data_IF_927415773405
#
_entry.id   IF_927415773405
#
_cell.length_a   1.000
_cell.length_b   1.000
_cell.length_c   1.000
_cell.angle_alpha   90.00
_cell.angle_beta   90.00
_cell.angle_gamma   90.00
#
_symmetry.space_group_name_H-M   'P 1'
#
loop_
_entity.id
_entity.type
_entity.pdbx_description
1 polymer ?
#
# COMPACT_ATOMS: atom_id res chain seq x y z
N UNK A 1 -14.96 -6.40 -7.82
CA UNK A 1 -15.06 -5.22 -9.19
C UNK A 1 -14.15 -4.44 -9.63
N UNK A 2 -13.79 -4.03 -11.08
CA UNK A 2 -13.07 -3.80 -12.06
C UNK A 2 -12.84 -2.66 -12.48
N UNK A 3 -12.01 -1.57 -13.34
CA UNK A 3 -11.64 -0.39 -13.56
C UNK A 3 -12.11 0.42 -12.67
N UNK A 4 -11.72 0.97 -11.44
CA UNK A 4 -12.50 1.69 -10.42
C UNK A 4 -13.69 1.41 -10.22
N UNK A 5 -14.41 0.44 -10.57
CA UNK A 5 -15.82 0.42 -9.69
C UNK A 5 -16.62 0.09 -11.07
N UNK A 6 -16.42 0.59 -12.26
CA UNK A 6 -17.27 0.47 -13.24
C UNK A 6 -17.41 -0.81 -13.82
N UNK A 7 -16.86 -1.64 -13.34
CA UNK A 7 -17.62 -3.28 -13.63
C UNK A 7 -17.62 -4.19 -12.27
N UNK A 8 -18.73 -4.69 -11.95
CA UNK A 8 -19.02 -5.28 -11.13
C UNK A 8 -19.23 -6.96 -11.38
N UNK A 9 -18.72 -7.61 -10.29
CA UNK A 9 -18.08 -9.03 -10.76
C UNK A 9 -18.83 -9.88 -9.44
N UNK A 10 -19.64 -11.22 -9.33
CA UNK A 10 -20.35 -11.59 -8.60
C UNK A 10 -19.41 -13.29 -8.71
N UNK A 11 -18.84 -13.37 -7.74
CA UNK A 11 -18.28 -14.48 -7.68
C UNK A 11 -19.17 -16.52 -8.02
N UNK A 12 -19.39 -16.82 -8.49
CA UNK A 12 -20.56 -18.10 -8.36
C UNK A 12 -19.37 -19.02 -8.12
N UNK A 13 -17.96 -19.22 -8.06
CA UNK A 13 -16.95 -20.78 -8.08
C UNK A 13 -16.04 -20.44 -7.84
N UNK A 14 -15.00 -20.77 -6.92
CA UNK A 14 -13.50 -20.38 -6.91
C UNK A 14 -12.94 -21.82 -6.19
N UNK A 15 -11.98 -21.91 -7.84
CA UNK A 15 -10.77 -22.88 -7.26
C UNK A 15 -9.06 -22.09 -6.49
N UNK A 16 -8.16 -23.41 -6.73
CA UNK A 16 -7.09 -22.59 -6.43
C UNK A 16 -6.34 -22.05 -7.56
N UNK A 17 -6.84 -22.00 -8.54
CA UNK A 17 -6.31 -20.86 -9.73
C UNK A 17 -6.96 -20.38 -10.29
N UNK A 18 -8.33 -20.56 -9.74
CA UNK A 18 -9.20 -19.60 -10.79
C UNK A 18 -10.44 -19.19 -9.95
N UNK A 19 -10.85 -18.53 -10.56
CA UNK A 19 -12.36 -17.43 -9.81
C UNK A 19 -13.35 -17.21 -11.26
N UNK A 20 -14.48 -18.04 -10.68
CA UNK A 20 -14.96 -17.99 -11.90
C UNK A 20 -16.58 -17.15 -11.63
N UNK A 21 -16.79 -15.94 -12.41
CA UNK A 21 -17.49 -14.91 -12.35
C UNK A 21 -19.01 -14.77 -12.69
N UNK A 22 -20.18 -13.90 -12.39
CA UNK A 22 -21.10 -13.75 -13.55
C UNK A 22 -21.13 -11.75 -13.70
N UNK A 23 -20.88 -11.52 -14.23
CA UNK A 23 -20.97 -9.69 -14.52
C UNK A 23 -22.21 -9.70 -14.34
N UNK A 24 -22.36 -8.79 -13.17
CA UNK A 24 -23.71 -7.68 -12.10
C UNK A 24 -23.68 -6.58 -12.72
N UNK A 25 -22.90 -5.66 -13.23
CA UNK A 25 -22.32 -4.30 -13.84
C UNK A 25 -21.18 -4.37 -14.76
N UNK A 26 -22.02 -4.62 -16.12
CA UNK A 26 -21.23 -4.34 -17.30
C UNK A 26 -20.50 -3.12 -17.86
N UNK A 27 -19.24 -2.87 -18.37
CA UNK A 27 -18.35 -1.70 -18.96
C UNK A 27 -17.55 -2.42 -20.44
N UNK A 28 -16.45 -1.26 -20.77
CA UNK A 28 -15.36 -1.56 -21.20
C UNK A 28 -14.13 -2.18 -20.48
N UNK A 29 -13.26 -3.36 -20.02
CA UNK A 29 -12.51 -3.46 -19.67
C UNK A 29 -10.91 -3.28 -20.88
N UNK A 30 -10.37 -2.13 -20.38
CA UNK A 30 -9.23 -2.32 -20.87
C UNK A 30 -8.02 -2.91 -20.41
N UNK A 31 -6.58 -2.97 -20.76
CA UNK A 31 -5.60 -3.58 -20.24
C UNK A 31 -4.80 -2.78 -18.81
N UNK A 32 -4.18 -3.53 -18.10
CA UNK A 32 -3.73 -2.83 -16.53
C UNK A 32 -5.16 -2.24 -15.77
N UNK A 33 -6.58 -2.61 -15.78
CA UNK A 33 -6.89 -2.09 -14.69
C UNK A 33 -7.19 -2.63 -13.53
N UNK A 34 -7.74 -2.02 -12.62
CA UNK A 34 -7.12 -2.53 -11.44
C UNK A 34 -8.31 -3.34 -10.57
N UNK A 35 -8.10 -4.12 -9.94
CA UNK A 35 -9.30 -5.02 -9.24
C UNK A 35 -9.59 -4.45 -7.68
N UNK A 36 -10.57 -4.29 -7.22
CA UNK A 36 -11.27 -3.85 -5.91
C UNK A 36 -12.00 -4.55 -5.30
N UNK A 37 -11.94 -4.65 -3.98
CA UNK A 37 -12.52 -6.02 -3.25
C UNK A 37 -13.23 -5.51 -1.94
N UNK A 38 -14.48 -5.22 -2.07
CA UNK A 38 -14.83 -4.07 -1.27
C UNK A 38 -14.85 -4.45 0.08
N UNK A 39 -15.37 -5.93 0.48
CA UNK A 39 -15.54 -6.07 2.29
C UNK A 39 -14.30 -7.29 2.92
N UNK A 40 -13.52 -7.44 1.43
CA UNK A 40 -12.08 -8.36 2.08
C UNK A 40 -10.57 -7.53 2.62
N UNK A 41 -10.63 -7.94 4.35
CA UNK A 41 -9.21 -7.56 4.38
C UNK A 41 -8.50 -8.99 3.79
N UNK A 42 -7.32 -7.94 2.47
CA UNK A 42 -6.26 -8.65 1.64
C UNK A 42 -5.33 -9.49 3.02
N UNK A 43 -5.10 -10.59 2.97
CA UNK A 43 -4.18 -11.17 3.92
C UNK A 43 -2.86 -11.10 3.05
N UNK A 44 -2.14 -10.01 4.21
CA UNK A 44 -0.46 -9.23 3.76
C UNK A 44 -0.37 -8.10 4.04
N UNK A 45 0.85 -7.96 4.56
CA UNK A 45 1.12 -6.39 5.33
C UNK A 45 0.94 -5.76 4.67
N UNK A 46 0.52 -4.28 4.62
CA UNK A 46 0.40 -2.98 3.71
C UNK A 46 1.93 -3.01 3.29
N UNK A 47 3.33 -3.25 3.87
CA UNK A 47 4.64 -3.46 3.22
C UNK A 47 4.72 -4.23 2.72
N UNK A 48 5.16 -4.69 1.25
CA UNK A 48 5.33 -5.82 0.27
C UNK A 48 6.88 -5.64 0.45
N UNK A 49 7.35 -6.40 0.46
CA UNK A 49 9.27 -6.24 -0.28
C UNK A 49 9.58 -5.45 -0.96
N UNK A 50 9.11 -5.29 -2.08
CA UNK A 50 8.97 -4.06 -3.20
C UNK A 50 8.54 -2.49 -2.13
N UNK A 51 7.79 -2.92 -1.73
CA UNK A 51 7.67 -1.36 -1.00
C UNK A 51 9.23 -0.43 -0.08
N UNK A 52 9.19 -1.93 0.65
CA UNK A 52 10.24 -1.58 1.31
C UNK A 52 11.93 -1.53 0.70
N UNK A 53 11.98 -2.22 -0.46
CA UNK A 53 12.95 -1.49 -1.23
C UNK A 53 13.16 -0.16 -1.76
N UNK A 54 11.55 0.79 -2.70
CA UNK A 54 11.46 1.30 -2.61
C UNK A 54 11.56 2.09 -1.73
N UNK A 55 11.01 2.23 -0.36
CA UNK A 55 11.64 3.01 0.96
C UNK A 55 13.10 3.22 1.38
N UNK A 56 13.85 2.51 0.61
CA UNK A 56 15.22 2.48 0.69
C UNK A 56 15.83 3.74 -0.58
N UNK A 57 15.19 3.28 -1.29
CA UNK A 57 15.44 4.12 -2.16
C UNK A 57 15.08 6.30 -1.56
N UNK A 58 13.94 5.55 -1.85
CA UNK A 58 13.27 7.28 -1.74
C UNK A 58 13.93 8.33 -0.21
N UNK A 59 14.39 7.49 1.05
CA UNK A 59 14.87 7.74 2.07
C UNK A 59 16.36 8.88 1.65
N UNK A 60 16.94 8.11 0.78
CA UNK A 60 17.77 8.98 0.02
C UNK A 60 17.88 10.21 -0.58
N UNK A 61 16.34 10.31 -1.06
CA UNK A 61 15.68 11.60 -1.45
C UNK A 61 15.39 12.90 -0.29
N UNK A 62 15.24 13.98 -0.40
CA UNK A 62 14.96 14.61 0.09
C UNK A 62 13.06 14.84 -0.06
N UNK A 63 12.06 14.17 1.06
CA UNK A 63 11.40 13.83 0.72
C UNK A 63 10.13 14.92 1.94
N UNK A 64 9.50 15.23 1.69
CA UNK A 64 8.54 15.51 3.12
C UNK A 64 7.32 14.62 3.11
N UNK A 65 7.08 14.24 2.78
CA UNK A 65 5.71 13.43 3.18
C UNK A 65 6.25 11.62 2.11
N UNK A 66 5.27 10.45 3.03
CA UNK A 66 5.17 9.39 2.19
C UNK A 66 3.99 8.95 2.56
N UNK A 67 3.27 8.11 1.70
CA UNK A 67 1.80 8.15 1.70
C UNK A 67 1.77 6.51 1.53
N UNK A 68 1.68 5.64 2.36
CA UNK A 68 0.82 4.47 2.84
C UNK A 68 -0.50 4.00 2.35
N UNK A 69 -0.47 3.06 1.34
CA UNK A 69 -1.81 3.06 0.65
C UNK A 69 -1.95 1.47 1.37
N UNK A 70 -3.37 1.16 0.81
CA UNK A 70 -3.80 -0.31 1.39
C UNK A 70 -3.60 -0.19 3.00
N UNK A 71 -3.64 0.92 3.68
CA UNK A 71 -3.50 0.57 5.31
C UNK A 71 -5.07 0.07 5.86
N UNK A 72 -4.85 -1.56 6.77
CA UNK A 72 -5.71 -2.03 7.13
C UNK A 72 -5.87 -1.87 8.29
N UNK A 73 -4.65 -1.55 9.45
CA UNK A 73 -5.00 -1.85 10.84
C UNK A 73 -3.62 -0.66 10.89
N UNK A 74 -3.98 -0.65 12.27
CA UNK A 74 -2.81 0.48 12.98
C UNK A 74 -1.54 -0.21 13.05
N UNK A 75 -1.36 -0.99 13.00
CA UNK A 75 0.32 -2.22 12.97
C UNK A 75 0.71 -1.71 11.75
N UNK A 76 -0.04 -1.38 10.56
CA UNK A 76 0.42 -1.51 9.52
C UNK A 76 0.91 0.01 9.18
N UNK A 77 0.42 1.41 10.14
CA UNK A 77 1.05 2.72 10.46
C UNK A 77 2.80 2.64 11.56
N UNK A 78 2.55 1.35 12.29
CA UNK A 78 3.25 1.19 13.32
C UNK A 78 4.73 0.26 12.78
N UNK A 79 4.51 -0.24 11.45
CA UNK A 79 5.66 -0.97 11.11
C UNK A 79 6.04 0.05 10.51
N UNK A 80 5.39 0.62 9.67
CA UNK A 80 5.99 1.94 8.63
C UNK A 80 7.01 2.81 9.52
N UNK A 81 6.47 3.22 10.84
CA UNK A 81 7.13 4.29 11.40
C UNK A 81 8.43 3.46 12.25
N UNK A 82 8.40 2.50 11.81
CA UNK A 82 9.61 1.79 12.90
C UNK A 82 10.82 1.56 12.27
N UNK A 83 10.37 1.12 10.67
CA UNK A 83 10.93 1.03 9.58
C UNK A 83 11.79 2.43 9.24
N UNK A 84 10.88 3.36 9.37
CA UNK A 84 11.32 4.47 9.00
C UNK A 84 12.53 5.55 10.41
N UNK A 85 12.04 4.62 11.52
CA UNK A 85 12.91 5.03 12.59
C UNK A 85 14.15 4.33 12.13
N UNK A 86 14.55 3.28 11.94
CA UNK A 86 15.64 2.17 12.26
C UNK A 86 16.65 2.68 10.89
N UNK A 87 15.82 3.00 9.54
CA UNK A 87 16.73 3.42 8.63
C UNK A 87 17.11 4.88 8.77
N UNK A 88 16.08 5.68 9.92
CA UNK A 88 16.99 7.47 9.72
C UNK A 88 18.42 7.38 10.75
N UNK A 89 17.94 6.14 12.08
CA UNK A 89 18.91 5.90 12.46
C UNK A 89 20.45 5.39 11.69
N UNK A 90 20.14 4.82 11.09
CA UNK A 90 21.02 4.27 9.84
C UNK A 90 21.82 5.57 9.24
N UNK A 91 21.13 6.47 8.61
CA UNK A 91 21.53 7.74 7.80
C UNK A 91 21.58 8.88 8.68
N UNK A 92 21.40 8.58 9.90
CA UNK A 92 22.22 9.56 11.36
C UNK A 92 23.45 9.44 11.43
N UNK A 93 23.84 8.18 11.10
CA UNK A 93 25.22 7.66 11.26
C UNK A 93 26.11 8.35 9.98
N UNK A 94 25.44 8.98 9.10
CA UNK A 94 26.08 9.65 7.58
C UNK A 94 25.54 11.20 8.24
N UNK A 95 26.43 11.97 8.49
CA UNK A 95 26.22 13.38 8.40
C UNK A 95 25.22 14.34 9.03
N UNK A 96 25.98 14.82 10.14
CA UNK A 96 24.98 16.12 10.64
C UNK A 96 24.41 17.45 9.97
N UNK A 97 23.08 17.00 10.17
CA UNK A 97 22.46 18.20 10.88
C UNK A 97 20.69 17.96 10.94
N UNK A 98 20.68 19.13 12.05
CA UNK A 98 19.37 19.06 12.94
C UNK A 98 17.97 18.60 12.69
N UNK A 99 17.27 17.90 13.41
CA UNK A 99 16.03 17.40 13.25
C UNK A 99 14.76 18.51 13.33
N UNK A 100 14.44 18.34 12.54
CA UNK A 100 13.09 18.91 12.20
C UNK A 100 11.47 18.25 12.90
N UNK A 101 11.20 19.49 13.78
CA UNK A 101 9.66 18.80 14.67
C UNK A 101 8.84 18.29 14.44
N UNK A 102 8.07 17.75 15.22
CA UNK A 102 7.09 16.81 14.70
C UNK A 102 5.43 17.87 15.08
N UNK A 103 4.44 17.76 13.48
CA UNK A 103 3.80 18.23 13.61
C UNK A 103 2.29 18.08 14.82
N UNK A 104 1.65 18.70 15.26
CA UNK A 104 0.55 18.10 15.95
C UNK A 104 -0.66 17.51 15.58
N UNK A 105 -0.92 16.53 16.47
CA UNK A 105 -2.01 15.63 16.10
C UNK A 105 -3.64 16.52 15.74
N UNK A 106 -3.94 16.40 14.73
CA UNK A 106 -5.68 16.71 14.54
C UNK A 106 -6.64 15.25 14.73
#
# INVERSE_FOLDING_TARGET
>A
MLDDGKIELRVTEATKTAIHTTVSVSGRLSSHKGVNLPEDTIPGSALTEKDLKDLAFILKQDVDFIALSFVQTQDDIITLKNTLKIRRKLSRKLKSRKPLQTLPKF
#
